data_IF_126193606383
#
_entry.id   IF_126193606383
#
_cell.length_a   1.000
_cell.length_b   1.000
_cell.length_c   1.000
_cell.angle_alpha   90.00
_cell.angle_beta   90.00
_cell.angle_gamma   90.00
#
_symmetry.space_group_name_H-M   'P 1'
#
loop_
_entity.id
_entity.type
_entity.pdbx_description
1 polymer ?
#
# COMPACT_ATOMS: atom_id res chain seq x y z
N UNK A 1 -17.68 66.40 -4.55
CA UNK A 1 -16.87 65.63 -5.76
C UNK A 1 -16.14 65.10 -5.72
N UNK A 2 -14.50 65.58 -5.07
CA UNK A 2 -13.87 64.93 -4.65
C UNK A 2 -13.37 64.24 -3.15
N UNK A 3 -14.21 64.13 -2.49
CA UNK A 3 -14.13 63.82 -1.56
C UNK A 3 -14.77 62.20 -1.54
N UNK A 4 -15.85 61.71 -2.24
CA UNK A 4 -16.66 60.60 -3.08
C UNK A 4 -15.44 59.77 -3.73
N UNK A 5 -14.71 60.41 -4.73
CA UNK A 5 -14.04 59.40 -5.68
C UNK A 5 -12.78 58.99 -4.69
N UNK A 6 -12.42 59.89 -3.64
CA UNK A 6 -11.09 59.24 -2.76
C UNK A 6 -11.95 58.05 -2.14
N UNK A 7 -13.16 58.25 -1.34
CA UNK A 7 -13.53 57.09 -0.81
C UNK A 7 -13.68 55.60 -1.73
N UNK A 8 -13.77 55.59 -2.88
CA UNK A 8 -14.06 55.04 -3.63
C UNK A 8 -12.67 54.28 -3.98
N UNK A 9 -12.22 55.13 -4.01
CA UNK A 9 -10.69 54.36 -4.67
C UNK A 9 -9.74 53.39 -3.45
N UNK A 10 -9.96 54.22 -1.88
CA UNK A 10 -9.57 53.09 -1.03
C UNK A 10 -10.61 52.23 -1.14
N UNK A 11 -11.60 51.97 -1.23
CA UNK A 11 -12.52 50.64 -0.82
C UNK A 11 -11.85 49.91 -1.79
N UNK A 12 -11.60 50.46 -2.91
CA UNK A 12 -11.41 49.43 -4.27
C UNK A 12 -10.08 49.10 -4.06
N UNK A 13 -8.91 49.78 -3.44
CA UNK A 13 -7.97 48.93 -3.13
C UNK A 13 -8.04 48.32 -1.41
N UNK A 14 -8.78 48.19 -0.55
CA UNK A 14 -9.27 47.70 0.02
C UNK A 14 -9.24 46.12 0.27
N UNK A 15 -10.59 46.04 -1.16
CA UNK A 15 -11.20 44.90 -1.81
C UNK A 15 -10.29 44.14 -2.49
N UNK A 16 -9.41 44.73 -3.04
CA UNK A 16 -8.26 44.28 -4.06
C UNK A 16 -6.63 43.31 -3.03
N UNK A 17 -6.79 44.13 -2.23
CA UNK A 17 -6.31 43.50 -1.05
C UNK A 17 -6.40 42.32 -0.23
N UNK A 18 -7.87 42.62 0.08
CA UNK A 18 -8.74 41.78 0.82
C UNK A 18 -8.38 40.48 -0.62
N UNK A 19 -8.93 40.31 -1.54
CA UNK A 19 -9.01 39.48 -2.93
C UNK A 19 -7.41 38.65 -3.00
N UNK A 20 -6.36 39.61 -2.91
CA UNK A 20 -5.07 39.47 -3.24
C UNK A 20 -4.82 37.95 -2.01
N UNK A 21 -4.97 38.27 -0.35
CA UNK A 21 -4.99 37.89 0.68
C UNK A 21 -5.26 36.40 0.71
N UNK A 22 -6.38 36.20 0.35
CA UNK A 22 -7.51 35.55 0.48
C UNK A 22 -6.98 34.55 -0.59
N UNK A 23 -6.79 34.33 -2.01
CA UNK A 23 -6.31 34.10 -2.54
C UNK A 23 -4.65 33.51 -2.77
N UNK A 24 -3.71 34.13 -1.76
CA UNK A 24 -3.05 33.49 -1.19
C UNK A 24 -2.67 32.26 -0.44
N UNK A 25 -3.59 32.89 0.78
CA UNK A 25 -3.69 31.70 1.71
C UNK A 25 -4.58 30.62 1.44
N UNK A 26 -5.51 30.86 0.14
CA UNK A 26 -5.54 29.31 -0.38
C UNK A 26 -5.14 28.69 -1.47
N UNK A 27 -4.08 29.43 -1.75
CA UNK A 27 -3.03 28.49 -2.61
C UNK A 27 -2.12 27.82 -1.62
N UNK A 28 -1.44 28.57 -0.72
CA UNK A 28 -1.43 27.99 0.12
C UNK A 28 -1.64 26.86 1.25
N UNK A 29 -2.77 27.07 1.39
CA UNK A 29 -3.80 25.79 1.96
C UNK A 29 -3.47 24.49 0.60
N UNK A 30 -4.02 24.72 -0.49
CA UNK A 30 -4.01 23.78 -1.51
C UNK A 30 -2.45 23.20 -1.83
N UNK A 31 -1.62 23.61 -1.82
CA UNK A 31 -0.10 23.61 -1.88
C UNK A 31 0.07 22.39 -0.50
N UNK A 32 0.04 23.09 0.77
CA UNK A 32 -0.33 22.56 1.78
C UNK A 32 -0.53 20.90 1.92
N UNK A 33 -2.07 20.88 1.53
CA UNK A 33 -2.93 19.37 1.65
C UNK A 33 -2.07 18.92 0.07
N UNK A 34 -1.90 19.29 -0.72
CA UNK A 34 -0.57 18.36 -2.03
C UNK A 34 0.60 17.39 -1.14
N UNK A 35 1.02 18.52 -0.72
CA UNK A 35 2.18 18.03 0.07
C UNK A 35 1.92 17.43 1.09
N UNK A 36 0.90 17.43 1.77
CA UNK A 36 0.92 16.14 2.63
C UNK A 36 0.20 14.71 2.37
N UNK A 37 -0.33 15.01 0.97
CA UNK A 37 -0.73 13.42 0.00
C UNK A 37 0.07 12.56 0.03
N UNK A 38 -0.08 11.42 0.88
CA UNK A 38 0.43 10.47 0.90
C UNK A 38 0.16 9.79 -0.55
N UNK A 39 1.39 9.13 -1.23
CA UNK A 39 1.68 8.34 -2.33
C UNK A 39 2.03 6.78 -2.72
N UNK A 40 1.40 5.84 -2.55
CA UNK A 40 1.65 4.58 -3.01
C UNK A 40 1.78 3.90 -3.92
N UNK A 41 2.39 3.51 -4.47
CA UNK A 41 2.53 2.50 -5.68
C UNK A 41 2.43 0.72 -5.50
N UNK A 42 0.93 0.89 -5.99
CA UNK A 42 0.47 -0.74 -6.11
C UNK A 42 1.21 -1.63 -7.43
N UNK A 43 2.07 -2.81 -7.16
CA UNK A 43 2.59 -3.29 -8.35
C UNK A 43 1.92 -4.72 -8.00
N UNK A 44 1.11 -4.60 -8.89
CA UNK A 44 0.61 -6.83 -9.51
C UNK A 44 1.58 -7.07 -9.98
N UNK A 45 1.60 -8.06 -9.44
CA UNK A 45 2.55 -9.04 -10.09
C UNK A 45 2.36 -9.53 -11.83
N UNK A 46 2.96 -9.73 -12.28
CA UNK A 46 2.65 -10.67 -13.44
C UNK A 46 2.24 -9.64 -14.61
N UNK A 47 1.63 -10.65 -15.56
CA UNK A 47 0.76 -9.73 -16.47
C UNK A 47 1.54 -10.20 -17.82
N UNK A 48 -0.26 -10.20 -18.87
CA UNK A 48 0.72 -10.40 -20.24
C UNK A 48 0.73 -11.82 -20.23
N UNK A 49 1.61 -12.41 -20.82
CA UNK A 49 1.98 -13.61 -21.35
C UNK A 49 2.20 -14.40 -19.99
N UNK A 50 3.00 -13.38 -18.91
CA UNK A 50 3.31 -14.15 -17.74
C UNK A 50 2.25 -14.27 -16.98
N UNK A 51 1.85 -15.68 -16.71
CA UNK A 51 0.89 -15.86 -16.20
C UNK A 51 1.32 -15.86 -14.73
N UNK A 52 2.27 -15.85 -14.17
CA UNK A 52 2.78 -16.17 -12.84
C UNK A 52 2.43 -17.67 -12.00
N UNK A 53 2.86 -18.37 -11.03
CA UNK A 53 1.90 -19.57 -10.42
C UNK A 53 0.67 -19.43 -11.25
N UNK A 54 0.56 -20.96 -12.12
CA UNK A 54 -0.56 -21.63 -12.02
C UNK A 54 -1.06 -22.85 -10.88
N UNK A 55 -1.93 -22.26 -10.20
CA UNK A 55 -2.67 -23.14 -9.33
C UNK A 55 -2.85 -24.69 -9.71
N UNK A 56 -3.38 -25.76 -8.74
CA UNK A 56 -3.89 -26.58 -9.41
C UNK A 56 -5.27 -27.38 -10.57
N UNK A 57 -5.77 -25.78 -9.71
CA UNK A 57 -7.07 -25.58 -11.00
C UNK A 57 -7.09 -24.97 -11.60
N UNK A 58 -5.49 -24.08 -12.45
CA UNK A 58 -5.12 -23.37 -13.50
C UNK A 58 -5.78 -22.12 -13.29
N UNK A 59 -5.85 -21.30 -11.84
CA UNK A 59 -6.06 -20.12 -11.13
C UNK A 59 -4.48 -19.44 -11.96
N UNK A 60 -4.45 -18.45 -12.38
CA UNK A 60 -3.24 -17.94 -12.46
C UNK A 60 -3.45 -16.94 -11.48
N UNK A 61 -1.97 -16.66 -10.62
CA UNK A 61 -1.67 -15.48 -10.41
C UNK A 61 -1.92 -14.23 -10.58
N UNK A 62 -1.28 -13.99 -11.57
CA UNK A 62 -1.89 -12.63 -12.12
C UNK A 62 -2.92 -12.30 -12.00
N UNK A 63 -4.17 -12.53 -12.33
CA UNK A 63 -5.60 -12.50 -12.18
C UNK A 63 -5.88 -11.98 -10.72
N UNK A 64 -5.73 -12.83 -9.71
CA UNK A 64 -5.62 -12.84 -8.12
C UNK A 64 -4.89 -11.48 -7.75
N UNK A 65 -3.56 -11.02 -8.26
CA UNK A 65 -3.03 -9.87 -7.91
C UNK A 65 -3.30 -9.00 -8.14
N UNK A 66 -4.00 -8.88 -9.77
CA UNK A 66 -4.65 -7.68 -10.24
C UNK A 66 -6.05 -7.26 -10.00
N UNK A 67 -6.89 -8.11 -9.37
CA UNK A 67 -8.11 -8.15 -8.19
C UNK A 67 -7.67 -7.68 -7.12
N UNK A 68 -7.09 -8.34 -6.61
CA UNK A 68 -6.55 -7.30 -5.01
C UNK A 68 -5.91 -6.07 -5.45
N UNK A 69 -5.35 -5.83 -6.02
CA UNK A 69 -4.45 -4.51 -6.30
C UNK A 69 -6.18 -3.48 -6.82
N UNK A 70 -6.64 -3.72 -7.53
CA UNK A 70 -7.59 -3.00 -7.59
C UNK A 70 -8.96 -2.90 -6.62
N UNK A 71 -8.79 -3.78 -5.82
CA UNK A 71 -9.93 -3.45 -4.34
C UNK A 71 -9.16 -3.03 -3.37
N UNK A 72 -7.66 -2.98 -3.48
CA UNK A 72 -6.57 -2.60 -2.31
C UNK A 72 -6.68 -0.47 -2.48
N UNK A 73 -6.59 -0.38 -3.98
CA UNK A 73 -6.68 0.87 -4.77
C UNK A 73 -7.72 1.99 -4.31
N UNK A 74 -9.07 1.00 -4.35
CA UNK A 74 -10.34 1.41 -3.61
C UNK A 74 -10.14 1.92 -2.68
N UNK A 75 -9.69 1.01 -1.76
CA UNK A 75 -9.70 1.48 -0.03
C UNK A 75 -8.54 2.48 0.41
N UNK A 76 -7.64 2.18 -0.70
CA UNK A 76 -6.66 3.70 0.11
C UNK A 76 -7.14 4.70 -0.57
N UNK A 77 -7.65 4.87 -1.41
CA UNK A 77 -8.10 6.40 -2.25
C UNK A 77 -9.26 6.67 -1.32
N UNK A 78 -10.43 5.99 -0.77
CA UNK A 78 -11.55 6.46 0.24
C UNK A 78 -10.45 6.98 1.19
N UNK A 79 -9.28 6.67 1.84
CA UNK A 79 -8.59 7.40 3.11
C UNK A 79 -7.83 8.51 2.37
N UNK A 80 -7.90 9.07 1.08
CA UNK A 80 -7.28 10.73 0.70
C UNK A 80 -5.57 10.11 0.28
N UNK A 81 -4.95 8.82 0.59
CA UNK A 81 -4.18 8.67 -0.46
C UNK A 81 -4.24 8.44 -2.35
N UNK A 82 -3.35 9.44 -2.62
CA UNK A 82 -2.90 9.23 -3.83
C UNK A 82 -2.24 7.86 -3.96
N UNK A 83 -3.34 6.42 -5.15
CA UNK A 83 -2.94 5.80 -5.73
C UNK A 83 -1.90 5.14 -7.00
N UNK A 84 -1.05 5.04 -7.29
CA UNK A 84 -0.45 4.48 -8.85
C UNK A 84 -0.60 2.98 -8.72
N UNK A 85 -0.83 2.30 -10.12
CA UNK A 85 -1.02 1.10 -10.24
C UNK A 85 0.28 0.96 -11.33
N UNK A 86 1.35 0.16 -11.19
CA UNK A 86 2.07 -0.88 -11.89
C UNK A 86 1.39 -0.88 -13.27
N UNK A 87 0.49 -1.78 -13.33
CA UNK A 87 -0.58 -2.42 -14.24
C UNK A 87 -2.34 -2.01 -13.80
N UNK A 88 -3.00 -1.64 -14.55
CA UNK A 88 -4.68 -1.46 -14.53
C UNK A 88 -5.37 -2.46 -15.13
N UNK A 89 -4.76 -2.92 -16.51
CA UNK A 89 -4.81 -3.93 -17.30
C UNK A 89 -4.41 -5.46 -17.05
N UNK A 90 -5.06 -6.57 -18.01
CA UNK A 90 -4.17 -7.23 -17.61
C UNK A 90 -2.92 -7.84 -18.37
N UNK A 91 -2.73 -6.84 -19.41
CA UNK A 91 -1.01 -6.33 -19.85
C UNK A 91 0.24 -6.44 -19.08
N UNK A 92 1.06 -6.48 -19.20
CA UNK A 92 2.42 -6.42 -18.68
C UNK A 92 2.78 -4.79 -19.12
N UNK A 93 3.35 -4.54 -18.78
CA UNK A 93 4.56 -2.99 -19.37
C UNK A 93 5.77 -3.59 -20.53
N UNK A 94 5.66 -4.93 -20.74
CA UNK A 94 6.79 -5.03 -21.90
C UNK A 94 6.29 -4.22 -23.43
N UNK A 95 7.25 -4.00 -24.69
CA UNK A 95 6.25 -3.68 -25.78
C UNK A 95 5.51 -5.19 -26.42
N UNK A 96 5.02 -4.76 -27.42
CA UNK A 96 4.41 -6.45 -27.82
C UNK A 96 5.44 -6.47 -29.05
N UNK A 97 5.65 -8.38 -28.67
CA UNK A 97 6.32 -8.86 -28.92
C UNK A 97 7.76 -9.30 -28.56
N UNK A 98 8.37 -8.00 -28.04
CA UNK A 98 9.66 -7.97 -27.28
C UNK A 98 10.28 -9.35 -26.85
N UNK A 99 11.76 -9.36 -27.28
CA UNK A 99 12.20 -10.91 -27.04
C UNK A 99 12.48 -10.88 -25.28
N UNK A 100 12.70 -10.18 -25.01
CA UNK A 100 12.89 -10.53 -22.85
C UNK A 100 11.61 -9.45 -22.71
N UNK A 101 10.83 -9.95 -22.85
CA UNK A 101 9.36 -9.05 -22.38
C UNK A 101 9.35 -8.81 -21.11
N UNK A 102 9.68 -10.19 -19.99
CA UNK A 102 9.72 -10.09 -18.42
C UNK A 102 10.77 -9.10 -18.18
N UNK A 103 12.00 -9.19 -18.99
CA UNK A 103 13.27 -8.26 -17.87
C UNK A 103 12.74 -6.82 -18.27
N UNK A 104 11.81 -7.01 -19.59
CA UNK A 104 11.39 -5.15 -19.65
C UNK A 104 10.03 -4.99 -19.14
N UNK A 105 9.50 -5.61 -18.66
CA UNK A 105 8.41 -5.69 -17.76
C UNK A 105 9.07 -5.28 -16.44
N UNK A 106 9.99 -5.92 -15.75
CA UNK A 106 10.21 -5.81 -14.48
C UNK A 106 11.21 -4.43 -14.41
N UNK A 107 12.16 -3.79 -15.40
CA UNK A 107 12.30 -2.52 -15.57
C UNK A 107 11.25 -1.80 -15.57
N UNK A 108 10.66 -1.77 -16.30
CA UNK A 108 9.27 -0.89 -16.32
C UNK A 108 8.55 -0.56 -15.44
N UNK A 109 8.25 -1.45 -14.66
CA UNK A 109 7.91 -1.32 -13.06
C UNK A 109 9.10 -0.25 -12.30
N UNK A 110 9.75 -0.68 -12.02
CA UNK A 110 11.41 -0.27 -11.47
C UNK A 110 11.72 1.40 -11.81
N UNK A 111 11.35 1.24 -13.17
CA UNK A 111 10.90 3.07 -13.55
C UNK A 111 10.01 3.97 -13.13
N UNK A 112 9.05 3.42 -13.52
CA UNK A 112 7.63 3.67 -12.47
C UNK A 112 7.60 3.77 -11.40
N UNK A 113 8.00 3.67 -10.22
CA UNK A 113 8.61 3.57 -9.33
C UNK A 113 9.36 4.86 -8.51
N UNK A 114 10.47 4.88 -9.31
CA UNK A 114 11.66 6.18 -9.02
C UNK A 114 10.71 7.23 -10.01
N UNK A 115 9.95 7.10 -11.02
CA UNK A 115 9.88 8.10 -11.38
C UNK A 115 8.47 8.83 -10.35
N UNK A 116 7.53 8.11 -9.87
CA UNK A 116 6.36 8.49 -8.38
C UNK A 116 7.09 8.73 -6.92
N UNK A 117 8.22 8.61 -6.91
CA UNK A 117 8.52 8.75 -5.51
C UNK A 117 7.72 8.22 -4.86
N UNK A 118 6.65 7.04 -4.49
CA UNK A 118 6.13 7.20 -3.49
C UNK A 118 6.48 7.04 -2.05
N UNK A 119 5.45 7.04 -1.13
CA UNK A 119 5.52 6.93 0.30
C UNK A 119 6.43 5.22 0.70
N UNK A 120 5.33 4.73 0.19
CA UNK A 120 5.61 3.02 -0.24
C UNK A 120 4.84 2.03 -1.25
N UNK A 121 5.99 1.32 -1.87
CA UNK A 121 5.35 0.30 -2.86
C UNK A 121 4.75 -1.18 -2.34
N UNK A 122 3.62 -1.18 -2.52
CA UNK A 122 2.93 -2.91 -2.24
C UNK A 122 3.26 -3.69 -3.87
N UNK A 123 4.06 -4.68 -3.51
CA UNK A 123 3.74 -5.38 -4.45
C UNK A 123 3.37 -7.18 -4.07
N UNK A 124 1.71 -7.04 -4.62
CA UNK A 124 1.32 -8.47 -5.15
C UNK A 124 1.60 -9.16 -5.40
N UNK A 125 1.69 -10.35 -4.79
CA UNK A 125 1.77 -12.35 -5.26
C UNK A 125 1.50 -12.94 -4.31
N UNK A 126 1.35 -13.97 -5.15
CA UNK A 126 0.84 -15.51 -4.57
C UNK A 126 2.03 -16.17 -4.47
N UNK A 127 2.55 -16.94 -3.31
CA UNK A 127 3.59 -17.78 -3.20
C UNK A 127 3.57 -19.22 -4.06
N UNK A 128 4.20 -19.79 -3.86
CA UNK A 128 4.19 -21.48 -4.21
C UNK A 128 5.30 -21.96 -3.90
N UNK A 129 5.20 -23.47 -3.01
CA UNK A 129 6.14 -24.50 -2.85
C UNK A 129 5.98 -26.04 -3.17
N UNK A 130 6.62 -26.67 -3.24
CA UNK A 130 6.53 -27.93 -3.78
C UNK A 130 5.61 -29.16 -3.02
N UNK A 131 5.83 -28.91 -1.46
CA UNK A 131 4.92 -29.40 -0.78
C UNK A 131 3.38 -28.94 -0.79
N UNK A 132 2.48 -28.53 -1.12
CA UNK A 132 1.16 -28.46 -1.21
C UNK A 132 0.45 -28.10 0.14
N UNK A 133 1.25 -28.76 1.35
CA UNK A 133 0.75 -28.97 2.74
C UNK A 133 0.93 -26.96 3.06
N UNK A 134 2.02 -26.59 2.54
CA UNK A 134 2.68 -25.23 2.86
C UNK A 134 1.82 -24.13 2.47
N UNK A 135 1.42 -23.52 3.51
CA UNK A 135 0.41 -22.44 3.34
C UNK A 135 0.89 -21.24 4.65
N UNK A 136 0.30 -20.16 4.06
CA UNK A 136 0.08 -18.81 4.90
C UNK A 136 0.88 -17.41 4.47
N UNK A 137 0.38 -16.15 4.73
CA UNK A 137 0.77 -15.33 3.83
C UNK A 137 2.31 -14.85 4.35
N UNK A 138 2.89 -14.14 3.86
CA UNK A 138 4.53 -14.04 3.91
C UNK A 138 4.64 -12.59 3.27
N UNK A 139 5.43 -11.56 4.25
CA UNK A 139 5.67 -10.56 3.61
C UNK A 139 7.20 -10.82 3.24
N UNK A 140 7.72 -10.01 2.05
CA UNK A 140 9.21 -10.15 2.13
C UNK A 140 10.09 -8.62 1.74
N UNK A 141 11.07 -7.85 2.11
CA UNK A 141 11.91 -7.21 2.23
C UNK A 141 13.10 -7.31 1.79
N UNK A 142 14.10 -5.79 1.45
CA UNK A 142 14.94 -6.00 0.99
C UNK A 142 16.10 -5.75 2.26
N UNK A 143 16.56 -6.75 2.43
CA UNK A 143 17.17 -7.26 3.76
C UNK A 143 18.18 -6.28 4.26
N UNK A 144 18.75 -5.09 3.82
CA UNK A 144 19.47 -3.83 3.93
C UNK A 144 18.38 -2.66 4.35
N UNK A 145 17.16 -2.78 3.56
CA UNK A 145 16.15 -1.73 4.43
C UNK A 145 15.31 -1.60 5.47
N UNK A 146 15.67 -0.97 6.79
CA UNK A 146 15.12 -0.44 7.78
C UNK A 146 14.03 -0.06 7.69
N UNK A 147 13.31 0.89 6.47
CA UNK A 147 12.18 1.52 5.97
C UNK A 147 11.29 -0.10 5.56
N UNK A 148 11.69 -0.29 4.91
CA UNK A 148 11.38 -2.15 4.35
C UNK A 148 11.05 -2.77 5.23
N UNK A 149 11.79 -3.26 6.23
CA UNK A 149 11.63 -4.29 7.38
C UNK A 149 10.23 -3.46 8.39
N UNK A 150 10.48 -2.10 8.70
CA UNK A 150 9.16 -1.25 9.08
C UNK A 150 8.02 -1.77 8.55
N UNK A 151 7.87 -1.70 7.44
CA UNK A 151 6.88 -1.52 6.64
C UNK A 151 6.09 -3.27 6.37
N UNK A 152 7.23 -3.96 6.15
CA UNK A 152 7.19 -5.26 6.26
C UNK A 152 6.49 -6.02 7.76
N UNK A 153 6.76 -5.68 8.44
CA UNK A 153 6.17 -5.84 10.06
C UNK A 153 4.82 -5.32 10.05
N UNK A 154 4.76 -4.67 9.64
CA UNK A 154 3.23 -3.73 9.54
C UNK A 154 2.32 -4.75 8.77
N UNK A 155 3.03 -5.09 7.24
CA UNK A 155 1.96 -6.04 6.31
C UNK A 155 1.82 -7.80 6.96
N UNK A 156 2.69 -7.55 7.70
CA UNK A 156 2.61 -9.30 8.01
C UNK A 156 1.69 -9.23 9.02
N UNK A 157 1.53 -8.07 10.39
CA UNK A 157 1.02 -8.07 11.22
C UNK A 157 -0.08 -7.69 11.18
N UNK A 158 -0.69 -7.59 9.91
CA UNK A 158 -2.60 -6.82 9.31
C UNK A 158 -2.40 -8.25 8.64
N UNK A 159 -1.58 -8.90 7.58
CA UNK A 159 -2.27 -9.88 7.03
C UNK A 159 -2.32 -11.55 8.03
N UNK A 160 -1.72 -11.38 8.84
CA UNK A 160 -1.56 -12.77 9.80
C UNK A 160 -2.94 -12.08 11.11
N UNK A 161 -3.21 -10.74 11.13
CA UNK A 161 -4.54 -10.89 11.85
C UNK A 161 -6.19 -10.72 11.20
N UNK A 162 -5.77 -10.72 9.69
CA UNK A 162 -6.80 -10.52 9.05
C UNK A 162 -7.19 -11.82 8.18
N UNK A 163 -6.20 -12.99 8.00
CA UNK A 163 -6.73 -13.90 6.93
C UNK A 163 -6.61 -15.04 7.95
N UNK A 164 -5.55 -15.08 8.66
CA UNK A 164 -5.34 -16.32 9.56
C UNK A 164 -4.39 -16.21 10.45
N UNK A 165 -5.03 -15.91 11.87
CA UNK A 165 -4.07 -15.70 13.12
C UNK A 165 -3.46 -16.70 13.82
N UNK A 166 -3.57 -18.00 12.94
CA UNK A 166 -3.04 -19.17 13.46
C UNK A 166 -1.26 -19.43 12.20
N UNK A 167 -1.28 -18.02 11.56
CA UNK A 167 -0.28 -18.45 10.74
C UNK A 167 0.92 -17.74 11.29
N UNK A 168 1.98 -18.21 11.29
CA UNK A 168 3.31 -18.40 12.47
C UNK A 168 4.39 -17.62 11.56
N UNK A 169 4.37 -17.34 10.55
CA UNK A 169 5.21 -16.59 9.34
C UNK A 169 5.84 -15.47 9.88
N UNK A 170 6.77 -15.08 9.52
CA UNK A 170 7.20 -13.61 9.91
C UNK A 170 7.85 -12.87 8.80
N UNK A 171 7.28 -11.39 8.72
CA UNK A 171 8.47 -11.47 7.45
C UNK A 171 9.72 -11.19 7.45
N UNK A 172 10.08 -11.50 5.65
CA UNK A 172 11.70 -11.88 6.01
C UNK A 172 12.22 -11.12 4.91
N UNK A 173 13.68 -10.59 5.60
CA UNK A 173 14.26 -9.98 4.16
C UNK A 173 15.04 -10.90 2.83
N UNK A 174 15.08 -10.37 2.17
CA UNK A 174 15.62 -11.22 0.73
C UNK A 174 16.29 -10.27 -0.39
N UNK A 175 17.36 -10.59 -0.84
CA UNK A 175 18.50 -10.28 -1.01
C UNK A 175 18.43 -10.60 -3.11
N UNK A 176 17.24 -11.48 -3.53
CA UNK A 176 17.73 -12.03 -4.91
C UNK A 176 16.44 -11.20 -5.24
N UNK A 177 15.16 -11.19 -4.76
CA UNK A 177 14.18 -10.18 -5.70
C UNK A 177 14.67 -9.28 -6.79
N UNK A 178 13.62 -9.31 -7.99
CA UNK A 178 14.70 -7.88 -8.60
C UNK A 178 14.01 -6.36 -8.21
N UNK A 179 12.79 -6.44 -8.03
CA UNK A 179 11.94 -5.44 -7.65
C UNK A 179 12.65 -4.86 -5.94
N UNK A 180 12.54 -5.81 -4.86
CA UNK A 180 13.86 -5.36 -3.81
C UNK A 180 14.81 -5.40 -4.11
N UNK A 181 15.73 -5.00 -4.89
CA UNK A 181 17.04 -4.90 -5.51
C UNK A 181 17.44 -4.01 -6.25
N UNK A 182 16.00 -3.72 -6.88
CA UNK A 182 16.65 -2.28 -7.95
C UNK A 182 15.75 -1.46 -7.84
N UNK A 183 15.06 -1.19 -6.67
CA UNK A 183 14.53 0.01 -6.16
C UNK A 183 15.01 0.50 -5.06
N UNK A 184 15.63 2.15 -4.69
CA UNK A 184 15.16 2.76 -3.63
C UNK A 184 14.33 3.14 -2.96
N UNK A 185 12.95 2.84 -3.54
CA UNK A 185 11.64 3.15 -2.78
C UNK A 185 11.54 1.91 -1.37
N UNK A 186 10.91 2.64 -0.42
CA UNK A 186 10.65 1.42 0.46
C UNK A 186 9.26 0.46 -0.56
N UNK A 187 9.75 -0.66 -0.48
CA UNK A 187 9.26 -1.67 -0.99
C UNK A 187 9.01 -3.15 -0.64
N UNK A 188 7.79 -3.67 -0.72
CA UNK A 188 7.29 -4.49 0.09
C UNK A 188 7.01 -5.85 -0.87
N UNK A 189 6.90 -7.37 -1.02
CA UNK A 189 6.63 -8.08 -1.69
C UNK A 189 6.04 -8.90 -0.70
N UNK A 190 3.96 -8.52 -0.76
CA UNK A 190 3.18 -9.39 0.12
C UNK A 190 3.01 -11.09 -1.00
N UNK A 191 3.29 -11.62 -0.18
CA UNK A 191 2.71 -12.66 -0.69
C UNK A 191 1.29 -13.24 -0.04
N UNK A 192 0.33 -13.13 -0.59
CA UNK A 192 -1.03 -13.26 0.20
C UNK A 192 -1.85 -14.77 0.38
N UNK A 193 -0.64 -15.87 0.11
CA UNK A 193 -0.91 -17.29 0.40
C UNK A 193 -0.38 -18.17 -1.19
N UNK A 194 -0.14 -19.73 -0.57
CA UNK A 194 0.03 -20.57 -1.69
C UNK A 194 -0.85 -20.73 -2.83
N UNK A 195 -1.01 -20.50 -4.12
CA UNK A 195 -1.40 -21.38 -5.24
C UNK A 195 -0.99 -22.98 -5.33
N UNK A 196 -0.03 -23.20 -4.58
CA UNK A 196 0.23 -24.51 -4.15
C UNK A 196 -0.52 -25.47 -3.62
N UNK A 197 -1.05 -24.73 -2.39
CA UNK A 197 -2.10 -25.06 -1.39
C UNK A 197 -3.15 -24.81 -2.36
N UNK A 198 -4.31 -26.46 -1.90
CA UNK A 198 -5.62 -26.30 -2.53
C UNK A 198 -6.66 -25.91 -1.85
N UNK A 199 -6.17 -25.53 -0.70
CA UNK A 199 -6.86 -25.15 0.25
C UNK A 199 -6.80 -23.29 0.52
N UNK A 200 -5.70 -22.87 -0.02
CA UNK A 200 -5.60 -21.39 -0.23
C UNK A 200 -5.82 -21.10 -1.67
N UNK A 201 -5.99 -21.77 -2.69
CA UNK A 201 -6.12 -21.67 -3.69
C UNK A 201 -7.53 -21.15 -3.81
N UNK A 202 -8.41 -22.28 -3.31
CA UNK A 202 -9.79 -22.33 -3.57
C UNK A 202 -10.08 -20.69 -3.00
N UNK A 203 -9.79 -20.73 -1.69
CA UNK A 203 -10.46 -19.03 -0.95
C UNK A 203 -9.40 -17.90 -1.89
N UNK A 204 -7.98 -18.16 -2.41
CA UNK A 204 -7.97 -16.69 -3.17
C UNK A 204 -8.50 -16.71 -4.61
N UNK A 205 -9.08 -17.28 -5.00
CA UNK A 205 -10.00 -17.60 -6.17
C UNK A 205 -11.30 -17.28 -6.21
N UNK A 206 -11.27 -16.80 -4.18
CA UNK A 206 -12.92 -16.17 -4.46
C UNK A 206 -12.89 -14.56 -4.37
N UNK A 207 -14.00 -13.72 -4.30
CA UNK A 207 -14.19 -12.44 -4.48
C UNK A 207 -14.27 -11.85 -2.63
N UNK A 208 -14.95 -12.83 -2.18
CA UNK A 208 -14.93 -12.27 -0.56
C UNK A 208 -13.40 -12.46 -0.10
N UNK A 209 -12.69 -13.64 0.00
CA UNK A 209 -11.27 -13.42 0.28
C UNK A 209 -10.40 -12.94 0.13
N UNK A 210 -10.50 -12.15 -1.74
CA UNK A 210 -9.63 -11.07 -1.77
C UNK A 210 -10.11 -9.93 -1.50
N UNK A 211 -11.64 -9.45 -1.25
CA UNK A 211 -11.48 -8.74 -0.42
C UNK A 211 -11.04 -8.61 0.82
N UNK A 212 -10.90 -9.53 1.38
CA UNK A 212 -10.57 -9.82 3.01
C UNK A 212 -8.53 -9.45 3.01
N UNK A 213 -8.19 -10.20 1.65
CA UNK A 213 -6.72 -10.02 2.00
C UNK A 213 -6.83 -8.05 1.41
N UNK A 214 -7.35 -7.28 0.51
CA UNK A 214 -7.58 -6.30 0.26
C UNK A 214 -7.64 -4.94 1.82
N UNK A 215 -8.59 -5.48 2.52
CA UNK A 215 -8.91 -5.14 3.68
C UNK A 215 -7.26 -5.19 4.99
N UNK A 216 -6.55 -6.02 4.89
CA UNK A 216 -5.91 -6.42 5.37
C UNK A 216 -4.35 -5.63 5.30
N UNK A 217 -4.30 -5.34 3.82
CA UNK A 217 -3.48 -4.94 2.97
C UNK A 217 -3.90 -3.04 3.02
N UNK A 218 -4.65 -2.84 3.11
CA UNK A 218 -4.84 -1.73 3.52
C UNK A 218 -4.66 -0.85 4.75
N UNK A 219 -5.11 -2.20 5.88
CA UNK A 219 -5.02 -2.09 7.10
C UNK A 219 -3.26 -1.60 7.80
N UNK A 220 -2.48 -2.62 6.96
CA UNK A 220 -0.63 -2.82 7.38
C UNK A 220 -0.65 -1.40 6.37
N UNK A 221 -0.62 -0.59 5.45
CA UNK A 221 -0.25 0.29 4.54
C UNK A 221 -1.08 1.59 5.75
N UNK A 222 -1.93 1.49 6.48
CA UNK A 222 -2.46 2.71 6.74
C UNK A 222 -1.44 2.84 8.60
N UNK A 223 -1.05 1.46 8.96
CA UNK A 223 -0.28 1.38 10.09
C UNK A 223 0.99 1.98 9.83
N UNK A 224 1.77 1.71 8.84
CA UNK A 224 3.18 1.81 8.66
C UNK A 224 3.31 3.75 8.07
N UNK A 225 1.51 4.32 7.61
CA UNK A 225 1.58 5.45 7.03
C UNK A 225 1.74 6.17 8.52
N UNK A 226 0.99 5.89 9.41
CA UNK A 226 0.60 6.24 10.58
C UNK A 226 -0.75 7.16 10.42
N UNK A 227 -1.55 6.91 9.62
CA UNK A 227 -2.83 7.45 9.22
C UNK A 227 -4.19 6.59 10.33
N UNK A 228 -4.90 7.30 10.83
CA UNK A 228 -5.94 6.60 11.10
C UNK A 228 -7.22 6.29 10.74
N UNK A 229 -7.75 5.14 10.70
CA UNK A 229 -8.82 4.78 10.07
C UNK A 229 -9.89 5.40 9.98
N UNK A 230 -10.57 6.74 8.57
CA UNK A 230 -11.62 6.89 8.83
C UNK A 230 -12.52 6.07 8.70
N UNK A 231 -12.66 5.64 10.46
CA UNK A 231 -14.04 5.40 10.59
C UNK A 231 -15.40 5.60 10.29
N UNK A 232 -15.98 5.19 9.85
CA UNK A 232 -17.85 5.10 9.95
C UNK A 232 -18.08 3.93 10.82
N UNK A 233 -17.97 4.31 12.18
CA UNK A 233 -18.98 3.28 12.80
C UNK A 233 -18.76 4.13 13.98
N UNK A 234 -20.11 4.90 13.67
CA UNK A 234 -20.99 5.13 14.98
C UNK A 234 -22.39 4.18 14.40
N UNK A 235 -22.85 3.36 15.04
CA UNK A 235 -24.00 2.37 15.70
C UNK A 235 -23.52 1.67 16.61
N UNK A 236 -24.22 1.57 17.92
CA UNK A 236 -24.16 0.59 19.10
C UNK A 236 -23.38 -0.18 19.24
N UNK A 237 -23.20 -0.45 20.50
CA UNK A 237 -23.87 -0.36 21.52
C UNK A 237 -23.29 -0.03 23.22
N UNK A 238 -23.57 0.55 24.17
CA UNK A 238 -23.54 0.17 25.28
C UNK A 238 -23.39 -1.25 25.78
N UNK A 239 -22.65 -1.48 25.97
CA UNK A 239 -22.54 -2.80 26.90
C UNK A 239 -21.13 -3.20 27.39
N UNK A 240 -20.95 -3.73 28.76
CA UNK A 240 -19.73 -4.63 28.92
C UNK A 240 -18.46 -4.28 28.91
N UNK A 241 -17.90 -3.31 29.97
CA UNK A 241 -16.85 -3.31 30.50
C UNK A 241 -16.53 -4.78 31.09
N UNK A 242 -15.75 -5.91 30.39
CA UNK A 242 -14.82 -6.91 30.94
C UNK A 242 -13.97 -7.44 29.57
N UNK A 243 -12.80 -7.19 29.47
CA UNK A 243 -11.53 -7.97 28.76
C UNK A 243 -10.44 -7.16 28.23
N UNK A 244 -10.19 -6.06 29.08
CA UNK A 244 -8.92 -5.60 29.44
C UNK A 244 -7.79 -6.64 29.50
N UNK A 245 -7.21 -6.79 28.09
CA UNK A 245 -6.23 -7.88 29.07
C UNK A 245 -5.59 -8.43 27.72
N UNK A 246 -5.32 -8.56 26.64
CA UNK A 246 -5.08 -9.20 25.38
C UNK A 246 -4.30 -7.97 23.94
N UNK A 247 -4.71 -6.87 24.22
CA UNK A 247 -4.41 -6.23 22.82
C UNK A 247 -3.05 -5.34 23.16
N UNK A 248 -1.98 -5.59 23.76
CA UNK A 248 -1.22 -5.16 23.94
C UNK A 248 0.39 -5.46 22.98
N UNK A 249 0.65 -6.39 22.65
CA UNK A 249 1.35 -7.43 22.03
C UNK A 249 2.40 -7.10 20.62
N UNK A 250 1.08 -6.58 20.02
CA UNK A 250 1.37 -6.05 18.19
C UNK A 250 1.38 -4.24 18.28
N UNK A 251 2.10 -3.73 19.11
CA UNK A 251 1.94 -2.06 18.41
C UNK A 251 3.65 -2.18 17.83
N UNK A 252 3.79 -1.78 16.26
CA UNK A 252 4.58 -0.94 15.66
C UNK A 252 5.48 -0.38 16.67
N UNK A 253 6.91 -0.19 16.83
CA UNK A 253 7.75 0.55 17.32
C UNK A 253 7.40 1.46 16.70
N UNK A 254 7.14 2.77 17.45
CA UNK A 254 7.29 3.95 16.93
C UNK A 254 8.51 4.65 17.26
N UNK A 255 9.45 5.33 16.83
CA UNK A 255 10.66 5.28 17.16
C UNK A 255 11.02 6.16 18.14
N UNK A 256 11.41 5.44 19.09
CA UNK A 256 12.25 6.64 19.84
C UNK A 256 13.59 6.00 20.21
N UNK A 257 14.31 6.90 19.87
CA UNK A 257 15.79 7.27 20.11
C UNK A 257 15.85 7.94 21.70
N UNK A 258 16.85 6.55 22.02
CA UNK A 258 17.74 7.08 23.68
C UNK A 258 18.18 6.06 23.98
N UNK A 259 19.65 5.94 23.92
CA UNK A 259 20.64 5.52 25.10
C UNK A 259 21.18 4.55 25.02
N UNK A 260 22.24 4.39 24.12
CA UNK A 260 23.48 3.92 24.17
C UNK A 260 24.26 3.76 25.13
N UNK A 261 24.02 3.01 26.22
CA UNK A 261 25.57 3.01 27.44
C UNK A 261 25.99 1.36 27.15
N UNK A 262 27.28 1.19 27.19
CA UNK A 262 28.11 0.44 27.20
C UNK A 262 28.46 -0.63 28.07
N UNK A 263 28.52 -1.77 27.76
CA UNK A 263 29.65 -2.80 28.83
C UNK A 263 29.70 -4.00 27.45
#
# INVERSE_FOLDING_TARGET
MEKGKKLEWLMAVILLSAAYVLSREGARLVAAQKAATKVVVLDSGHGGDDPGKIGANGVKEKDINLAIARLLKKKLEKQGILVVMTREGEDDLSDPGAVNAKVQDLQRRVRLIHEKKPDCVISIHQNSYPDAAVKGAQVFYYTDSKEGEKLALCMQAALVAGLDPANHRKAKGNKTYYMLKKTDAVLVICECGFLSNPEEEALLNTKEYQKKVADALCDGVLTYLGEKKNGKEKTQTKTEETAAGAASAYACPAGGLSGIRRI
#
